data_IF_603814926747
#
_entry.id   IF_603814926747
#
_cell.length_a   1.000
_cell.length_b   1.000
_cell.length_c   1.000
_cell.angle_alpha   90.00
_cell.angle_beta   90.00
_cell.angle_gamma   90.00
#
_symmetry.space_group_name_H-M   'P 1'
#
loop_
_entity.id
_entity.type
_entity.pdbx_description
1 polymer ?
#
# COMPACT_ATOMS: atom_id res chain seq x y z
N UNK A 1 70.25 20.03 24.25
CA UNK A 1 69.08 19.11 24.91
C UNK A 1 68.03 19.06 24.02
N UNK A 2 67.94 18.47 23.67
CA UNK A 2 66.47 18.39 22.68
C UNK A 2 65.29 17.48 23.34
N UNK A 3 64.33 18.82 23.43
CA UNK A 3 63.28 18.34 23.88
C UNK A 3 62.31 17.75 23.27
N UNK A 4 61.92 16.54 23.19
CA UNK A 4 61.10 15.60 22.38
C UNK A 4 59.59 16.26 23.27
N UNK A 5 59.19 16.43 22.36
CA UNK A 5 57.67 17.06 22.63
C UNK A 5 56.68 15.56 22.25
N UNK A 6 56.20 15.18 23.16
CA UNK A 6 55.27 14.03 22.95
C UNK A 6 53.83 14.64 22.51
N UNK A 7 53.76 14.45 21.60
CA UNK A 7 52.70 14.32 20.88
C UNK A 7 51.33 12.93 21.04
N UNK A 8 50.50 13.96 22.26
CA UNK A 8 49.50 13.34 22.54
C UNK A 8 48.27 13.40 21.88
N UNK A 9 48.03 11.98 21.13
CA UNK A 9 47.35 11.94 19.80
C UNK A 9 45.79 11.50 20.54
N UNK A 10 44.82 12.85 21.84
CA UNK A 10 44.01 12.41 22.01
C UNK A 10 42.66 12.23 21.25
N UNK A 11 42.49 10.69 20.41
CA UNK A 11 40.96 10.66 19.97
C UNK A 11 40.24 9.80 20.58
N UNK A 12 39.03 11.27 21.40
CA UNK A 12 38.58 10.92 21.89
C UNK A 12 37.49 10.81 20.71
N UNK A 13 36.43 9.40 20.51
CA UNK A 13 35.01 9.25 19.69
C UNK A 13 34.19 8.98 20.59
N UNK A 14 33.38 10.10 20.82
CA UNK A 14 32.40 10.31 21.84
C UNK A 14 31.11 8.93 21.15
N UNK A 15 30.93 7.60 21.73
CA UNK A 15 30.07 6.97 21.69
C UNK A 15 28.84 7.28 22.68
N UNK A 16 27.88 8.11 21.51
CA UNK A 16 26.38 8.11 22.47
C UNK A 16 25.78 7.10 22.94
N UNK A 17 26.08 6.74 24.45
CA UNK A 17 25.09 5.53 24.68
C UNK A 17 25.20 4.34 24.74
N UNK A 18 25.94 3.52 23.42
CA UNK A 18 25.65 2.04 23.59
C UNK A 18 27.22 2.16 24.18
N UNK A 19 27.26 0.56 24.40
CA UNK A 19 28.28 -0.45 24.45
C UNK A 19 29.12 -0.67 23.73
N UNK A 20 30.25 -0.05 23.79
CA UNK A 20 31.50 -0.70 22.69
C UNK A 20 31.84 -2.07 22.94
N UNK A 21 32.59 -2.76 22.10
CA UNK A 21 33.04 -4.18 22.43
C UNK A 21 34.89 -3.38 22.46
N UNK A 22 35.19 -3.48 23.28
CA UNK A 22 37.53 -3.54 22.97
C UNK A 22 37.87 -4.80 23.11
N UNK A 23 38.40 -5.37 21.98
CA UNK A 23 38.19 -6.56 21.56
C UNK A 23 39.92 -6.81 21.87
N UNK A 24 40.65 -8.19 22.52
CA UNK A 24 41.65 -8.02 22.79
C UNK A 24 42.44 -9.19 22.67
N UNK A 25 43.30 -9.46 22.09
CA UNK A 25 44.63 -10.20 20.98
C UNK A 25 44.38 -11.97 20.92
N UNK A 26 43.94 -12.06 22.12
CA UNK A 26 43.57 -13.24 22.66
C UNK A 26 42.38 -14.01 22.32
N UNK A 27 41.37 -13.24 21.80
CA UNK A 27 40.15 -13.19 21.36
C UNK A 27 38.94 -12.85 22.24
N UNK A 28 39.23 -12.60 23.17
CA UNK A 28 38.03 -12.13 24.81
C UNK A 28 37.98 -10.52 24.52
N UNK A 29 36.74 -9.74 24.81
CA UNK A 29 36.52 -8.47 24.59
C UNK A 29 35.96 -8.02 26.17
N UNK A 30 36.23 -6.52 25.89
CA UNK A 30 35.68 -5.82 27.44
C UNK A 30 34.99 -4.92 26.58
N UNK A 31 33.69 -4.92 27.88
CA UNK A 31 32.39 -3.99 27.15
C UNK A 31 32.61 -2.58 27.66
N UNK A 32 33.00 -1.43 27.20
CA UNK A 32 33.20 -0.18 27.42
C UNK A 32 31.97 0.70 26.86
N UNK A 33 32.01 1.60 27.78
CA UNK A 33 31.40 3.33 27.15
C UNK A 33 32.13 3.92 26.93
N UNK A 34 33.10 3.67 26.82
CA UNK A 34 33.91 4.64 26.54
C UNK A 34 35.45 4.38 26.16
N UNK A 35 36.03 4.78 25.60
CA UNK A 35 37.81 4.66 25.55
C UNK A 35 38.53 5.29 25.15
N UNK A 36 40.02 5.70 25.59
CA UNK A 36 40.64 6.52 25.24
C UNK A 36 42.07 6.11 24.77
N UNK A 37 42.90 5.65 23.96
CA UNK A 37 43.98 5.61 23.38
C UNK A 37 45.29 6.24 24.02
N UNK A 38 45.83 5.93 24.79
CA UNK A 38 47.64 6.38 25.15
C UNK A 38 48.43 5.81 24.19
N UNK A 39 49.57 6.44 24.54
CA UNK A 39 50.99 6.24 24.21
C UNK A 39 51.24 4.44 23.98
N UNK A 40 50.93 4.15 25.19
CA UNK A 40 51.27 2.73 25.83
C UNK A 40 50.41 2.09 26.37
N UNK A 41 49.14 2.57 26.74
CA UNK A 41 47.75 2.05 26.91
C UNK A 41 46.69 2.23 26.65
N UNK A 42 45.29 1.82 26.84
CA UNK A 42 44.13 1.94 26.08
C UNK A 42 43.32 2.32 27.48
N UNK A 43 42.95 3.53 28.22
CA UNK A 43 41.94 3.62 29.54
C UNK A 43 40.30 3.24 28.71
N UNK A 44 39.77 2.85 29.46
CA UNK A 44 38.43 2.49 28.91
C UNK A 44 37.21 2.58 30.14
N UNK A 45 36.30 3.20 29.89
CA UNK A 45 34.90 3.27 30.98
C UNK A 45 34.21 1.83 31.26
N UNK A 46 34.39 0.65 32.15
CA UNK A 46 33.95 -0.29 32.13
C UNK A 46 31.99 -0.25 32.17
N UNK A 47 31.31 -0.78 30.77
CA UNK A 47 30.29 -0.76 30.55
C UNK A 47 29.56 -1.30 31.92
N UNK A 48 29.85 -2.68 32.70
CA UNK A 48 29.43 -3.37 34.02
C UNK A 48 29.91 -2.64 34.82
N UNK A 49 31.12 -2.14 35.19
CA UNK A 49 31.33 -1.50 36.58
C UNK A 49 30.95 -0.17 36.80
N UNK A 50 31.23 0.62 35.75
CA UNK A 50 31.31 2.32 35.70
C UNK A 50 32.26 3.09 35.91
N UNK A 51 33.33 1.88 36.10
CA UNK A 51 34.99 2.71 36.60
C UNK A 51 35.37 2.45 35.40
N UNK A 52 36.64 3.09 35.74
CA UNK A 52 37.72 3.49 34.44
C UNK A 52 38.87 2.51 34.48
N UNK A 53 38.99 1.75 34.01
CA UNK A 53 40.46 0.87 33.56
C UNK A 53 41.64 1.12 32.57
N UNK A 54 42.35 0.41 33.30
CA UNK A 54 42.96 0.25 32.06
C UNK A 54 43.93 -0.97 31.43
N UNK A 55 44.26 -0.90 30.16
CA UNK A 55 44.73 -2.53 29.17
C UNK A 55 45.75 -1.93 28.48
N UNK A 56 47.50 -2.71 29.08
CA UNK A 56 48.40 -2.39 27.66
C UNK A 56 47.97 -2.19 26.35
N UNK A 57 48.49 -1.24 25.25
CA UNK A 57 47.87 -1.40 24.13
C UNK A 57 48.35 -2.36 23.23
N UNK A 58 49.62 -3.10 23.50
CA UNK A 58 49.92 -4.10 22.85
C UNK A 58 48.53 -5.66 23.20
N UNK A 59 48.01 -5.53 23.64
CA UNK A 59 46.98 -6.38 24.23
C UNK A 59 45.65 -6.25 23.38
N UNK A 60 45.61 -4.70 23.09
CA UNK A 60 44.34 -4.54 22.60
C UNK A 60 44.61 -4.55 20.97
N UNK A 61 43.13 -5.40 20.71
CA UNK A 61 42.79 -5.41 18.88
C UNK A 61 41.83 -3.86 18.65
N UNK A 62 42.58 -2.90 18.38
CA UNK A 62 41.79 -1.55 17.92
C UNK A 62 41.37 -1.69 16.57
N UNK A 63 42.15 -2.55 15.79
CA UNK A 63 41.91 -2.30 14.52
C UNK A 63 40.35 -3.06 14.21
N UNK A 64 40.23 -4.21 14.89
CA UNK A 64 38.83 -5.11 15.21
C UNK A 64 37.68 -4.08 16.01
N UNK A 65 38.26 -3.78 16.73
CA UNK A 65 37.11 -2.73 17.75
C UNK A 65 36.28 -1.95 16.70
N UNK A 66 37.31 -0.82 15.91
CA UNK A 66 37.08 0.02 15.44
C UNK A 66 36.06 0.05 14.04
N UNK A 67 36.58 -1.45 13.79
CA UNK A 67 35.90 -2.04 12.65
C UNK A 67 34.62 -2.41 12.59
N UNK A 68 34.36 -2.91 13.94
CA UNK A 68 32.96 -3.76 14.16
C UNK A 68 31.97 -2.63 15.38
N UNK A 69 32.94 -1.29 15.30
CA UNK A 69 32.05 -0.27 15.76
C UNK A 69 31.89 0.70 14.30
N UNK A 70 32.27 0.61 13.63
CA UNK A 70 32.14 1.17 12.07
C UNK A 70 30.93 0.36 11.62
N UNK A 71 30.89 -0.62 11.47
CA UNK A 71 29.69 -1.93 10.94
C UNK A 71 28.82 -1.55 12.01
N UNK A 72 28.63 -1.41 13.01
CA UNK A 72 27.93 -1.49 13.80
C UNK A 72 27.19 -0.10 13.82
N UNK A 73 27.47 1.23 13.62
CA UNK A 73 27.52 2.37 13.62
C UNK A 73 26.51 2.68 12.36
N UNK A 74 26.99 2.24 11.34
CA UNK A 74 27.03 1.72 9.71
C UNK A 74 25.16 1.22 9.62
N UNK A 75 24.77 0.18 10.62
CA UNK A 75 23.35 -0.67 10.50
C UNK A 75 22.89 0.33 11.44
N UNK A 76 23.09 0.72 12.56
CA UNK A 76 22.76 1.27 13.47
C UNK A 76 21.63 2.78 12.79
N UNK A 77 22.64 3.38 11.65
CA UNK A 77 21.98 4.79 10.65
C UNK A 77 21.48 4.33 9.55
N UNK A 78 21.39 3.12 8.97
CA UNK A 78 20.18 2.57 8.21
C UNK A 78 19.01 1.89 9.15
N UNK A 79 19.39 1.54 9.78
CA UNK A 79 17.99 1.14 10.64
C UNK A 79 17.25 2.36 10.93
N UNK A 80 17.91 3.14 11.57
CA UNK A 80 16.96 4.45 11.90
C UNK A 80 16.35 5.33 10.70
N UNK A 81 17.20 5.49 9.41
CA UNK A 81 17.03 6.15 8.12
C UNK A 81 15.72 4.73 7.66
N UNK A 82 15.66 3.73 7.84
CA UNK A 82 14.73 2.64 7.28
C UNK A 82 13.34 3.13 8.71
N UNK A 83 13.50 3.27 9.68
CA UNK A 83 12.52 3.31 10.33
C UNK A 83 11.54 5.31 10.60
N UNK A 84 12.76 6.33 10.13
CA UNK A 84 11.77 7.46 9.54
C UNK A 84 11.08 7.57 8.58
N UNK A 85 11.38 6.50 7.46
CA UNK A 85 11.22 6.59 5.94
C UNK A 85 10.20 6.06 6.52
N UNK A 86 9.89 4.77 7.37
CA UNK A 86 8.53 3.92 7.61
C UNK A 86 7.38 4.82 8.43
N UNK A 87 8.30 5.66 9.20
CA UNK A 87 7.27 6.37 10.37
C UNK A 87 6.43 7.68 9.55
N UNK A 88 7.59 7.88 8.24
CA UNK A 88 7.06 9.28 7.55
C UNK A 88 5.80 8.82 6.44
N UNK A 89 6.08 7.61 6.07
CA UNK A 89 5.25 6.62 5.32
C UNK A 89 3.69 6.17 5.73
N UNK A 90 3.84 6.50 7.63
CA UNK A 90 2.97 5.66 7.78
C UNK A 90 1.77 7.37 8.20
N UNK A 91 3.04 8.53 8.67
CA UNK A 91 2.32 9.89 8.78
C UNK A 91 1.12 10.13 7.28
N UNK A 92 2.27 10.25 6.29
CA UNK A 92 1.70 10.28 5.18
C UNK A 92 0.53 9.63 4.72
N UNK A 93 0.31 8.32 4.69
CA UNK A 93 -0.63 7.45 4.80
C UNK A 93 -2.24 7.70 5.84
N UNK A 94 -1.84 8.29 7.16
CA UNK A 94 -2.44 8.50 8.04
C UNK A 94 -3.24 9.58 7.49
N UNK A 95 -2.97 10.75 7.19
CA UNK A 95 -2.91 11.98 6.77
C UNK A 95 -3.90 11.90 5.11
N UNK A 96 -3.69 10.57 4.66
CA UNK A 96 -4.45 10.45 2.91
C UNK A 96 -6.04 10.16 3.72
N UNK A 97 -5.71 8.58 4.83
CA UNK A 97 -6.95 8.15 5.16
C UNK A 97 -7.72 9.25 5.79
N UNK A 98 -7.15 10.40 6.48
CA UNK A 98 -8.05 11.28 7.51
C UNK A 98 -9.09 11.98 6.09
N UNK A 99 -8.74 12.24 5.37
CA UNK A 99 -9.40 13.18 3.98
C UNK A 99 -10.32 12.61 4.10
N UNK A 100 -10.66 11.31 3.67
CA UNK A 100 -11.89 10.49 3.51
C UNK A 100 -12.56 10.64 4.36
N UNK A 101 -14.04 10.47 4.51
CA UNK A 101 -15.31 10.68 5.21
C UNK A 101 -15.23 8.76 5.59
N UNK A 102 -15.65 8.77 6.79
CA UNK A 102 -15.81 7.43 7.52
C UNK A 102 -16.67 6.53 6.81
N UNK A 103 -17.50 6.84 6.43
CA UNK A 103 -19.11 6.27 5.76
C UNK A 103 -18.39 5.29 4.54
N UNK A 104 -18.91 4.23 4.27
CA UNK A 104 -18.94 2.96 3.14
C UNK A 104 -19.33 4.57 1.95
N UNK A 105 -18.12 3.82 0.96
CA UNK A 105 -18.79 4.82 -0.37
C UNK A 105 -17.55 5.24 -1.44
N UNK A 106 -17.72 5.43 -2.52
CA UNK A 106 -16.50 5.69 -3.61
C UNK A 106 -16.39 7.54 -3.35
N UNK A 107 -15.38 7.94 -3.13
CA UNK A 107 -14.49 9.34 -3.31
C UNK A 107 -13.84 9.28 -4.29
N UNK A 108 -13.87 10.13 -5.03
CA UNK A 108 -12.98 11.17 -5.95
C UNK A 108 -11.97 12.32 -5.20
N UNK A 109 -10.97 12.42 -5.43
CA UNK A 109 -9.70 13.40 -5.16
C UNK A 109 -9.20 14.03 -6.46
N UNK A 110 -9.51 15.42 -6.49
CA UNK A 110 -9.28 16.33 -7.48
C UNK A 110 -8.36 17.04 -6.66
N UNK A 111 -7.33 17.78 -6.89
CA UNK A 111 -6.19 18.36 -6.17
C UNK A 111 -6.49 18.51 -4.28
N UNK A 112 -7.25 19.33 -4.00
CA UNK A 112 -7.44 19.85 -2.71
C UNK A 112 -8.85 19.32 -2.55
N UNK A 113 -9.85 18.68 -3.41
CA UNK A 113 -11.39 18.66 -3.21
C UNK A 113 -11.16 17.08 -3.14
N UNK A 114 -12.62 16.89 -2.04
CA UNK A 114 -12.59 15.56 -2.19
C UNK A 114 -14.40 15.30 -2.95
N UNK A 115 -14.95 14.67 -3.36
CA UNK A 115 -16.47 14.93 -3.85
C UNK A 115 -16.85 13.19 -3.45
N UNK A 116 -17.88 12.87 -3.16
CA UNK A 116 -18.42 11.69 -3.14
C UNK A 116 -19.16 11.16 -4.19
N UNK A 117 -19.23 10.35 -4.75
CA UNK A 117 -19.92 9.88 -5.63
C UNK A 117 -21.28 9.34 -5.49
N UNK A 118 -22.28 9.79 -5.89
CA UNK A 118 -23.59 9.13 -6.01
C UNK A 118 -23.51 7.72 -6.23
N UNK A 119 -24.28 6.47 -5.42
CA UNK A 119 -24.75 5.20 -5.50
C UNK A 119 -25.24 5.51 -6.40
N UNK A 120 -25.48 4.70 -7.72
CA UNK A 120 -26.57 4.44 -8.47
C UNK A 120 -27.49 3.45 -8.50
N UNK A 121 -28.68 3.51 -9.03
CA UNK A 121 -30.06 2.48 -8.91
C UNK A 121 -29.49 1.37 -9.95
N UNK A 122 -29.52 0.37 -9.20
CA UNK A 122 -28.76 -1.23 -10.41
C UNK A 122 -30.63 -1.77 -10.37
N UNK A 123 -30.39 -2.43 -11.92
CA UNK A 123 -31.83 -2.79 -12.06
C UNK A 123 -31.40 -4.09 -13.20
N UNK A 124 -31.94 -5.44 -12.65
CA UNK A 124 -31.61 -6.73 -13.28
C UNK A 124 -32.54 -6.72 -14.52
N UNK A 125 -32.14 -7.42 -15.54
CA UNK A 125 -32.92 -7.58 -16.45
C UNK A 125 -32.83 -8.56 -16.82
N UNK A 126 -34.42 -10.12 -17.36
CA UNK A 126 -34.11 -10.68 -17.93
C UNK A 126 -34.33 -10.93 -19.10
N UNK A 127 -33.52 -11.98 -20.14
CA UNK A 127 -33.70 -11.80 -21.56
C UNK A 127 -35.13 -13.00 -21.68
N UNK A 128 -36.03 -12.07 -22.36
CA UNK A 128 -37.14 -12.17 -22.35
C UNK A 128 -37.41 -13.60 -23.67
N UNK A 129 -36.27 -13.40 -24.69
CA UNK A 129 -36.49 -14.84 -25.55
C UNK A 129 -35.79 -15.92 -25.00
N UNK A 130 -34.69 -15.73 -24.49
CA UNK A 130 -33.92 -16.96 -23.64
C UNK A 130 -34.90 -17.76 -22.71
N UNK A 131 -36.01 -17.14 -21.90
CA UNK A 131 -36.48 -17.46 -21.25
C UNK A 131 -37.80 -18.04 -21.63
N UNK A 132 -38.45 -17.49 -22.94
CA UNK A 132 -39.66 -18.20 -23.10
C UNK A 132 -38.92 -19.78 -23.99
N UNK A 133 -37.59 -19.48 -24.56
CA UNK A 133 -37.15 -21.27 -25.07
C UNK A 133 -36.56 -21.65 -24.21
N UNK A 134 -36.22 -21.32 -23.23
CA UNK A 134 -36.44 -22.20 -21.77
C UNK A 134 -37.87 -23.24 -21.41
N UNK A 135 -38.46 -22.56 -21.46
CA UNK A 135 -40.31 -23.26 -21.09
C UNK A 135 -40.64 -24.04 -22.59
N UNK A 136 -39.89 -23.61 -23.50
CA UNK A 136 -40.58 -24.66 -25.01
C UNK A 136 -39.74 -25.85 -24.81
N UNK A 137 -38.43 -25.97 -24.71
CA UNK A 137 -37.41 -26.81 -24.63
C UNK A 137 -37.63 -27.75 -23.02
N UNK A 138 -37.96 -29.54 -23.58
CA UNK A 138 -38.16 -30.33 -22.59
C UNK A 138 -36.71 -30.48 -22.19
N UNK A 139 -35.57 -30.04 -22.22
CA UNK A 139 -34.34 -30.34 -22.09
C UNK A 139 -33.49 -29.33 -21.78
N UNK A 140 -32.85 -29.26 -20.15
CA UNK A 140 -32.63 -28.18 -19.85
C UNK A 140 -30.99 -27.96 -20.33
N UNK A 141 -30.68 -27.59 -21.29
CA UNK A 141 -29.45 -27.20 -22.13
C UNK A 141 -29.15 -25.42 -22.08
N UNK A 142 -30.57 -24.57 -22.15
CA UNK A 142 -30.43 -23.34 -22.54
C UNK A 142 -30.10 -22.94 -21.37
N UNK A 143 -28.83 -21.62 -21.38
CA UNK A 143 -28.37 -20.97 -20.04
C UNK A 143 -29.61 -19.87 -19.72
N UNK A 144 -29.77 -19.69 -18.90
CA UNK A 144 -30.63 -18.35 -18.71
C UNK A 144 -29.52 -17.04 -18.83
N UNK A 145 -30.28 -15.76 -19.19
CA UNK A 145 -29.56 -15.11 -19.25
C UNK A 145 -30.14 -13.34 -18.17
N UNK A 146 -28.93 -12.59 -17.40
CA UNK A 146 -29.36 -11.82 -16.89
C UNK A 146 -28.61 -10.90 -17.69
N UNK A 147 -28.70 -9.31 -16.73
CA UNK A 147 -28.15 -8.08 -17.70
C UNK A 147 -28.55 -7.02 -16.26
N UNK A 148 -27.23 -7.08 -15.61
CA UNK A 148 -26.84 -5.62 -14.83
C UNK A 148 -26.69 -4.37 -15.53
N UNK A 149 -28.34 -3.60 -15.08
CA UNK A 149 -28.40 -2.02 -15.93
C UNK A 149 -28.60 -0.69 -14.91
N UNK A 150 -27.93 -0.16 -15.37
CA UNK A 150 -28.60 1.32 -15.11
C UNK A 150 -29.10 2.28 -15.68
N UNK A 151 -30.12 3.15 -15.47
CA UNK A 151 -30.68 4.04 -16.31
C UNK A 151 -29.93 5.26 -16.39
N UNK A 152 -30.29 6.12 -17.46
CA UNK A 152 -29.60 7.22 -18.41
C UNK A 152 -28.27 6.30 -19.64
N UNK A 153 -28.13 7.29 -20.23
CA UNK A 153 -27.61 6.58 -21.31
C UNK A 153 -26.23 7.25 -20.55
N UNK A 154 -25.65 8.22 -19.52
CA UNK A 154 -24.54 9.01 -19.55
C UNK A 154 -24.63 9.38 -18.15
N UNK A 155 -23.24 9.12 -17.48
CA UNK A 155 -23.75 9.66 -15.96
C UNK A 155 -23.51 11.17 -15.94
N UNK A 156 -23.86 11.09 -14.93
CA UNK A 156 -23.99 12.54 -14.25
C UNK A 156 -22.44 12.75 -13.84
N UNK A 157 -22.07 12.42 -13.16
CA UNK A 157 -20.59 12.84 -12.63
C UNK A 157 -19.61 12.37 -13.94
N UNK A 158 -18.72 13.64 -14.05
CA UNK A 158 -17.66 13.72 -15.26
C UNK A 158 -15.98 13.93 -14.83
N UNK A 159 -15.40 13.45 -15.53
CA UNK A 159 -14.02 13.53 -15.07
C UNK A 159 -13.43 13.95 -16.46
N UNK A 160 -12.22 14.70 -16.52
CA UNK A 160 -11.03 15.03 -17.49
C UNK A 160 -9.77 14.24 -17.57
N UNK A 161 -9.86 13.64 -16.34
CA UNK A 161 -8.57 12.69 -15.87
C UNK A 161 -8.16 11.63 -16.46
N UNK A 162 -7.38 11.15 -17.28
CA UNK A 162 -7.54 10.01 -18.18
C UNK A 162 -7.11 9.12 -17.25
N UNK A 163 -6.38 9.79 -15.18
CA UNK A 163 -5.97 8.64 -14.28
C UNK A 163 -6.46 8.98 -13.76
N UNK A 164 -7.54 8.65 -13.13
CA UNK A 164 -8.36 9.38 -11.92
C UNK A 164 -7.84 8.29 -11.04
N UNK A 165 -7.72 8.50 -9.48
CA UNK A 165 -7.45 8.23 -8.27
C UNK A 165 -9.06 8.65 -7.50
N UNK A 166 -9.17 7.11 -7.37
CA UNK A 166 -10.55 6.75 -5.88
C UNK A 166 -10.26 6.33 -5.06
N UNK A 167 -11.09 6.85 -4.37
CA UNK A 167 -11.33 6.17 -2.83
C UNK A 167 -12.47 5.46 -2.89
N UNK A 168 -11.86 4.57 -2.21
CA UNK A 168 -12.90 3.12 -1.73
C UNK A 168 -13.07 3.14 -0.50
N UNK A 169 -14.31 3.30 0.59
CA UNK A 169 -14.25 3.28 1.87
C UNK A 169 -15.34 1.78 1.58
N UNK A 170 -15.10 0.64 2.12
CA UNK A 170 -15.73 -0.60 2.10
C UNK A 170 -16.37 -1.01 2.99
N UNK A 171 -18.24 -1.29 2.35
CA UNK A 171 -19.27 -1.77 3.88
C UNK A 171 -18.74 -3.37 4.34
N UNK A 172 -17.87 -4.05 3.29
CA UNK A 172 -17.69 -5.52 3.36
C UNK A 172 -16.55 -5.70 2.68
N UNK A 173 -15.80 -6.38 3.56
CA UNK A 173 -14.27 -7.24 2.37
C UNK A 173 -15.18 -7.87 1.12
N UNK A 174 -15.18 -7.25 0.42
CA UNK A 174 -15.79 -7.55 -1.09
C UNK A 174 -14.82 -7.18 -2.59
N UNK A 175 -15.33 -8.28 -3.26
CA UNK A 175 -14.17 -7.20 -4.90
C UNK A 175 -14.82 -6.19 -5.20
N UNK A 176 -13.70 -5.33 -5.76
CA UNK A 176 -13.50 -3.69 -6.06
C UNK A 176 -12.68 -3.40 -7.02
N UNK A 177 -13.87 -3.31 -8.55
CA UNK A 177 -12.98 -3.09 -9.63
C UNK A 177 -13.56 -1.84 -9.83
N UNK A 178 -12.58 -1.01 -11.17
CA UNK A 178 -13.14 0.13 -12.10
C UNK A 178 -14.10 -1.21 -13.90
N UNK A 179 -14.72 -0.60 -13.79
CA UNK A 179 -15.60 -1.35 -14.76
C UNK A 179 -15.88 -0.35 -16.23
N UNK A 180 -15.32 -0.83 -17.18
CA UNK A 180 -16.25 -0.16 -18.93
C UNK A 180 -17.55 -0.36 -19.06
N UNK A 181 -18.38 0.47 -18.90
CA UNK A 181 -20.35 0.63 -19.02
C UNK A 181 -20.24 0.60 -20.15
N UNK A 182 -20.92 -0.33 -21.12
CA UNK A 182 -21.39 -0.53 -22.63
C UNK A 182 -22.99 -0.13 -22.54
N UNK A 183 -22.80 1.74 -23.08
CA UNK A 183 -23.62 2.51 -23.22
C UNK A 183 -24.71 1.86 -24.79
N UNK A 184 -26.21 2.10 -24.26
CA UNK A 184 -27.08 1.74 -25.27
C UNK A 184 -28.05 3.29 -25.28
N UNK A 185 -28.56 3.49 -25.80
CA UNK A 185 -29.50 4.88 -26.01
C UNK A 185 -29.97 5.67 -24.70
N UNK A 186 -30.41 4.40 -24.03
CA UNK A 186 -31.10 5.25 -22.57
C UNK A 186 -30.92 4.14 -21.44
N UNK A 187 -30.18 3.43 -21.84
CA UNK A 187 -29.54 2.76 -20.73
C UNK A 187 -27.91 2.26 -20.60
N UNK A 188 -27.49 1.44 -19.17
CA UNK A 188 -25.67 1.48 -19.37
C UNK A 188 -25.86 0.32 -18.87
N UNK A 189 -25.01 -0.62 -19.34
CA UNK A 189 -24.85 -1.97 -18.79
C UNK A 189 -23.85 -2.21 -18.06
N UNK A 190 -23.55 -2.91 -16.73
CA UNK A 190 -22.80 -3.00 -16.19
C UNK A 190 -22.21 -4.65 -15.88
N UNK A 191 -22.64 -5.33 -16.22
CA UNK A 191 -22.79 -6.95 -16.59
C UNK A 191 -23.76 -7.83 -16.93
N UNK A 192 -22.94 -8.75 -17.95
CA UNK A 192 -23.65 -9.90 -17.91
C UNK A 192 -23.60 -11.16 -17.82
N UNK A 193 -24.85 -11.52 -17.14
CA UNK A 193 -24.68 -12.88 -16.63
C UNK A 193 -25.36 -14.26 -17.19
N UNK A 194 -24.71 -15.33 -17.48
CA UNK A 194 -25.32 -16.59 -18.37
C UNK A 194 -25.67 -17.36 -16.80
N UNK A 195 -27.10 -18.35 -16.94
CA UNK A 195 -26.92 -19.14 -15.32
C UNK A 195 -26.89 -20.20 -16.44
N UNK A 196 -26.14 -20.73 -15.31
CA UNK A 196 -25.89 -22.47 -16.12
C UNK A 196 -27.12 -23.14 -15.77
N UNK A 197 -27.58 -24.32 -16.33
CA UNK A 197 -28.68 -25.07 -16.28
C UNK A 197 -28.52 -26.14 -15.23
N UNK A 198 -29.21 -26.42 -14.57
CA UNK A 198 -28.70 -27.80 -13.97
C UNK A 198 -28.12 -27.43 -12.42
N UNK A 199 -26.66 -26.56 -12.65
CA UNK A 199 -25.99 -26.05 -11.75
C UNK A 199 -26.33 -25.04 -11.00
N UNK A 200 -26.95 -24.13 -11.76
CA UNK A 200 -27.61 -22.27 -11.14
C UNK A 200 -26.23 -21.78 -11.18
N UNK A 201 -24.83 -22.25 -11.21
CA UNK A 201 -23.97 -21.23 -11.65
C UNK A 201 -23.70 -19.90 -12.35
N UNK A 202 -23.68 -19.01 -12.18
CA UNK A 202 -23.29 -17.82 -12.88
C UNK A 202 -22.37 -17.54 -13.29
N UNK A 203 -22.38 -17.62 -14.58
CA UNK A 203 -21.32 -16.89 -15.29
C UNK A 203 -21.68 -15.61 -15.82
N UNK A 204 -20.69 -14.65 -14.87
CA UNK A 204 -20.46 -13.03 -14.83
C UNK A 204 -19.33 -12.37 -16.10
N UNK A 205 -19.75 -11.64 -16.85
CA UNK A 205 -18.73 -11.18 -18.16
C UNK A 205 -18.78 -9.41 -17.81
N UNK A 206 -18.14 -8.86 -17.23
CA UNK A 206 -18.08 -7.78 -16.62
C UNK A 206 -16.77 -7.15 -17.33
N UNK A 207 -16.58 -6.25 -18.08
CA UNK A 207 -15.35 -5.61 -18.92
C UNK A 207 -14.92 -4.66 -17.89
N UNK A 208 -14.06 -5.22 -16.98
CA UNK A 208 -12.87 -4.84 -15.91
C UNK A 208 -11.75 -3.86 -16.63
N UNK A 209 -11.09 -3.06 -15.81
CA UNK A 209 -10.26 -2.48 -16.20
C UNK A 209 -9.14 -3.03 -15.46
N UNK A 210 -8.08 -3.31 -15.78
CA UNK A 210 -6.58 -3.20 -15.09
C UNK A 210 -6.53 -1.88 -14.24
N UNK A 211 -6.37 -2.37 -12.93
CA UNK A 211 -6.04 -1.05 -12.03
C UNK A 211 -5.07 -1.57 -10.84
N UNK A 212 -4.50 -0.57 -10.57
CA UNK A 212 -3.70 -0.82 -9.00
C UNK A 212 -4.48 -0.57 -7.98
N UNK A 213 -4.29 -1.32 -7.19
CA UNK A 213 -5.22 -0.73 -5.53
C UNK A 213 -3.59 -0.51 -4.55
N UNK A 214 -3.86 0.27 -3.56
CA UNK A 214 -3.21 0.09 -2.43
C UNK A 214 -4.49 0.56 -1.28
N UNK A 215 -4.25 -0.25 -0.18
CA UNK A 215 -4.45 -0.07 1.17
C UNK A 215 -4.11 1.47 1.80
N UNK A 216 -4.80 2.16 2.40
CA UNK A 216 -4.15 3.64 2.58
C UNK A 216 -4.87 3.72 4.33
N UNK A 217 -5.76 2.68 4.73
CA UNK A 217 -6.74 2.65 5.90
C UNK A 217 -7.32 1.58 6.15
N UNK A 218 -7.83 1.57 7.52
CA UNK A 218 -8.96 0.68 7.78
C UNK A 218 -9.87 0.58 6.64
N UNK A 219 -10.64 -0.32 5.99
CA UNK A 219 -11.59 -0.75 5.10
C UNK A 219 -11.49 0.27 3.85
N UNK A 220 -10.26 1.14 4.38
CA UNK A 220 -10.48 2.19 2.83
C UNK A 220 -8.83 1.86 1.60
N UNK A 221 -9.17 1.88 0.14
CA UNK A 221 -8.42 1.30 -1.04
C UNK A 221 -8.90 2.71 -1.88
N UNK A 222 -7.30 2.77 -1.94
CA UNK A 222 -6.78 3.63 -3.54
C UNK A 222 -7.35 2.30 -4.04
N UNK A 223 -7.84 2.84 -5.54
CA UNK A 223 -7.87 2.19 -6.67
C UNK A 223 -7.58 3.46 -7.91
N UNK A 224 -6.84 2.92 -9.14
CA UNK A 224 -6.68 3.65 -10.31
C UNK A 224 -6.47 2.93 -11.01
N UNK A 225 -6.29 3.19 -12.57
CA UNK A 225 -6.46 2.39 -13.93
C UNK A 225 -4.67 2.17 -13.78
N UNK A 226 -4.37 0.85 -14.73
CA UNK A 226 -3.25 1.04 -14.85
C UNK A 226 -2.88 1.66 -15.87
N UNK A 227 -3.85 1.60 -17.23
CA UNK A 227 -4.27 2.64 -18.65
C UNK A 227 -4.58 3.95 -18.79
N UNK A 228 -4.17 5.14 -19.41
CA UNK A 228 -5.09 5.44 -19.52
C UNK A 228 -6.70 5.59 -19.83
N UNK A 229 -7.31 5.94 -19.10
CA UNK A 229 -9.04 5.60 -19.47
C UNK A 229 -9.60 6.40 -20.68
N UNK A 230 -9.74 5.87 -21.78
CA UNK A 230 -10.35 6.27 -22.66
C UNK A 230 -11.47 6.95 -23.00
N UNK A 231 -11.85 8.03 -23.19
CA UNK A 231 -13.49 8.61 -23.40
C UNK A 231 -14.46 7.57 -23.08
N UNK A 232 -15.30 8.13 -22.28
CA UNK A 232 -16.68 6.52 -22.05
C UNK A 232 -17.24 6.85 -20.96
N UNK A 233 -18.02 5.72 -20.56
CA UNK A 233 -18.55 5.56 -19.06
C UNK A 233 -18.25 4.19 -18.63
N UNK A 234 -17.93 4.68 -16.97
CA UNK A 234 -17.40 3.89 -16.70
C UNK A 234 -17.78 3.57 -15.33
N UNK A 235 -17.50 2.60 -14.42
CA UNK A 235 -18.31 2.76 -12.83
C UNK A 235 -17.32 1.89 -11.93
N UNK A 236 -16.99 2.38 -10.63
CA UNK A 236 -16.73 2.04 -9.86
C UNK A 236 -17.62 0.41 -9.18
N UNK A 237 -17.20 -0.44 -8.85
CA UNK A 237 -18.30 -1.64 -8.34
C UNK A 237 -17.92 -2.24 -6.99
N UNK A 238 -18.64 -2.34 -6.19
CA UNK A 238 -18.05 -3.74 -5.10
C UNK A 238 -19.09 -4.81 -4.97
N UNK A 239 -18.40 -5.98 -5.70
CA UNK A 239 -19.51 -7.03 -6.04
C UNK A 239 -18.89 -8.32 -5.11
N UNK A 240 -19.87 -9.55 -5.19
CA UNK A 240 -19.48 -10.60 -4.53
C UNK A 240 -19.63 -11.46 -5.93
N UNK A 241 -18.24 -12.51 -5.88
CA UNK A 241 -18.51 -13.68 -7.13
C UNK A 241 -19.78 -14.17 -7.24
N UNK A 242 -20.39 -14.48 -8.19
CA UNK A 242 -21.62 -15.16 -8.22
C UNK A 242 -22.53 -14.88 -7.77
N UNK A 243 -22.95 -13.08 -7.60
CA UNK A 243 -23.99 -12.41 -6.93
C UNK A 243 -24.03 -11.79 -7.66
N UNK A 244 -25.25 -11.11 -8.11
CA UNK A 244 -25.59 -9.93 -9.50
C UNK A 244 -26.18 -9.07 -9.26
N UNK A 245 -25.87 -8.73 -7.47
CA UNK A 245 -26.09 -7.47 -6.72
C UNK A 245 -25.15 -6.56 -6.76
N UNK A 246 -24.18 -6.13 -7.85
CA UNK A 246 -23.18 -5.33 -7.17
C UNK A 246 -23.24 -3.56 -6.62
N UNK A 247 -23.09 -3.16 -5.72
CA UNK A 247 -23.20 -1.42 -5.48
C UNK A 247 -22.37 -0.81 -6.65
N UNK A 248 -22.71 0.07 -7.16
CA UNK A 248 -22.43 0.59 -8.57
C UNK A 248 -22.40 2.48 -7.99
N UNK A 249 -21.06 3.32 -8.39
CA UNK A 249 -20.76 4.30 -8.67
C UNK A 249 -20.01 4.17 -9.91
N UNK A 250 -21.49 5.02 -10.63
CA UNK A 250 -20.72 5.67 -12.03
C UNK A 250 -20.35 7.05 -12.38
N UNK A 251 -19.66 6.75 -13.31
CA UNK A 251 -18.82 8.56 -13.58
C UNK A 251 -18.63 7.94 -15.30
N UNK A 252 -18.28 9.42 -15.79
CA UNK A 252 -18.02 9.51 -17.38
C UNK A 252 -16.69 9.95 -17.53
N UNK A 253 -15.36 9.66 -18.41
CA UNK A 253 -14.79 10.19 -18.73
C UNK A 253 -14.88 10.97 -20.10
N UNK A 254 -14.52 11.85 -20.18
CA UNK A 254 -14.67 12.96 -20.93
C UNK A 254 -15.82 13.97 -21.20
N UNK A 255 -15.81 14.46 -22.72
CA UNK A 255 -17.26 15.45 -22.65
C UNK A 255 -18.56 13.71 -23.00
N UNK A 256 -19.45 13.95 -22.53
CA UNK A 256 -20.53 13.42 -23.05
C UNK A 256 -21.10 13.02 -24.30
N UNK A 257 -21.04 11.77 -24.97
CA UNK A 257 -21.23 11.64 -26.52
C UNK A 257 -22.72 11.29 -26.31
#
# INVERSE_FOLDING_TARGET
MKFWLYVLLLVAVPAFGETVRLYLKDGNYQLAKEYQVLDDRVKYLSAERGEWEELPLDLVDLNRTKKEAGERQEQLQKEAKEQDEEDTAIRAAQEEAGRVPVEPGAYFIHGDKLEALKQADVKIAKDKKRTVLKVLSPMPIIPGKQTVELDGGAAQFRITEERPEFYFRLSKVEGLAIIKLSSKKTLRVVENANILPVTNEIEEDRQAVPTFKKEVGEQLFKIWPEQPLQPGEYALIQYTDGSLDPQVWDFGVGAAK
#
